data_IF_407371375905
#
_entry.id   IF_407371375905
#
_cell.length_a   1.000
_cell.length_b   1.000
_cell.length_c   1.000
_cell.angle_alpha   90.00
_cell.angle_beta   90.00
_cell.angle_gamma   90.00
#
_symmetry.space_group_name_H-M   'P 1'
#
loop_
_entity.id
_entity.type
_entity.pdbx_description
1 polymer ?
#
# COMPACT_ATOMS: atom_id res chain seq x y z
N UNK A 1 -7.78 -8.98 -6.22
CA UNK A 1 -6.37 -8.84 -6.83
C UNK A 1 -5.52 -9.84 -6.14
N UNK A 2 -4.55 -10.33 -7.04
CA UNK A 2 -4.09 -11.73 -6.82
C UNK A 2 -2.66 -11.03 -6.03
N UNK A 3 -2.09 -11.68 -5.22
CA UNK A 3 -0.32 -11.14 -5.08
C UNK A 3 0.57 -11.18 -5.83
N UNK A 4 1.60 -10.63 -6.67
CA UNK A 4 2.38 -10.71 -7.48
C UNK A 4 3.79 -10.38 -7.20
N UNK A 5 4.82 -10.59 -8.06
CA UNK A 5 6.19 -9.70 -7.32
C UNK A 5 6.48 -8.42 -7.28
N UNK A 6 5.62 -7.94 -8.19
CA UNK A 6 5.71 -6.44 -8.45
C UNK A 6 4.58 -5.85 -8.23
N UNK A 7 3.75 -4.95 -8.07
CA UNK A 7 2.42 -4.19 -7.48
C UNK A 7 2.97 -2.68 -8.01
N UNK A 8 1.66 -1.99 -8.37
CA UNK A 8 1.85 -0.66 -8.86
C UNK A 8 -0.01 -0.57 -8.32
N UNK A 9 0.11 0.85 -7.51
CA UNK A 9 -1.21 1.15 -7.37
C UNK A 9 -2.04 1.80 -8.07
N UNK A 10 -3.15 1.93 -8.86
CA UNK A 10 -3.74 2.27 -9.92
C UNK A 10 -3.70 4.17 -10.02
N UNK A 11 -3.39 4.08 -10.87
CA UNK A 11 -2.89 6.22 -10.76
C UNK A 11 -1.68 6.37 -10.39
N UNK A 12 -1.05 5.88 -10.24
CA UNK A 12 0.38 6.29 -9.53
C UNK A 12 1.38 4.88 -10.60
N UNK A 13 2.77 6.12 -10.82
CA UNK A 13 3.66 5.17 -11.79
C UNK A 13 4.66 4.80 -11.37
N UNK A 14 4.69 4.16 -9.98
CA UNK A 14 5.72 3.49 -8.68
C UNK A 14 5.46 1.98 -9.31
N UNK A 15 6.26 1.19 -9.17
CA UNK A 15 6.22 -0.09 -8.97
C UNK A 15 6.92 -0.89 -7.87
N UNK A 16 6.53 -1.41 -7.20
CA UNK A 16 6.82 -2.22 -5.97
C UNK A 16 7.35 -3.26 -5.96
N UNK A 17 8.41 -3.92 -5.03
CA UNK A 17 8.84 -5.23 -4.76
C UNK A 17 8.48 -4.99 -3.18
N UNK A 18 8.29 -6.09 -2.51
CA UNK A 18 8.97 -6.94 -1.32
C UNK A 18 10.37 -6.57 -1.23
N UNK A 19 11.16 -6.18 -0.08
CA UNK A 19 12.55 -5.82 0.17
C UNK A 19 12.82 -7.24 0.28
N UNK A 20 14.27 -7.97 -0.68
CA UNK A 20 15.00 -9.03 0.43
C UNK A 20 14.88 -8.70 1.93
N UNK A 21 15.64 -7.55 2.15
CA UNK A 21 15.55 -7.60 3.65
C UNK A 21 14.29 -7.53 4.53
N UNK A 22 13.68 -6.96 4.14
CA UNK A 22 11.79 -7.01 4.73
C UNK A 22 11.89 -8.59 5.91
N UNK A 23 11.76 -8.74 7.17
CA UNK A 23 11.69 -9.70 8.09
C UNK A 23 10.37 -9.50 8.13
N UNK A 24 9.59 -10.60 9.10
CA UNK A 24 8.20 -10.22 9.45
C UNK A 24 8.26 -9.53 10.72
N UNK A 25 9.07 -9.10 11.84
CA UNK A 25 9.23 -7.75 12.47
C UNK A 25 9.43 -6.70 12.02
N UNK A 26 10.16 -6.56 10.61
CA UNK A 26 10.19 -5.22 9.87
C UNK A 26 8.77 -4.77 9.77
N UNK A 27 8.15 -5.36 9.25
CA UNK A 27 6.98 -5.32 8.90
C UNK A 27 6.30 -4.98 10.01
N UNK A 28 5.98 -5.74 10.97
CA UNK A 28 5.09 -5.20 12.33
C UNK A 28 5.38 -3.99 12.86
N UNK A 29 6.73 -3.73 12.90
CA UNK A 29 7.55 -2.39 13.43
C UNK A 29 7.28 -1.26 12.22
N UNK A 30 6.72 -1.27 11.10
CA UNK A 30 6.17 0.01 10.54
C UNK A 30 4.32 -0.25 9.94
N UNK A 31 4.04 -0.93 11.09
CA UNK A 31 1.95 -0.85 10.89
C UNK A 31 1.41 -2.05 10.36
N UNK A 32 2.50 -2.89 9.68
CA UNK A 32 1.37 -4.01 9.19
C UNK A 32 0.98 -5.05 10.47
N UNK A 33 0.05 -5.63 10.18
CA UNK A 33 -0.73 -6.20 11.04
C UNK A 33 -1.00 -7.99 10.29
N UNK A 34 -1.08 -8.96 11.44
CA UNK A 34 -1.19 -10.37 10.74
C UNK A 34 -2.60 -10.73 10.55
N UNK A 35 -2.60 -11.01 9.44
CA UNK A 35 -4.36 -11.86 8.95
C UNK A 35 -4.49 -13.31 9.53
N UNK A 36 -5.67 -13.27 9.40
CA UNK A 36 -5.87 -15.33 9.55
C UNK A 36 -5.39 -16.33 8.90
N UNK A 37 -5.13 -16.11 7.27
CA UNK A 37 -4.06 -16.40 7.14
C UNK A 37 -3.23 -16.12 7.03
N UNK A 38 -2.36 -15.57 7.71
CA UNK A 38 -0.75 -15.40 8.02
C UNK A 38 -0.23 -14.21 7.09
N UNK A 39 -1.09 -13.62 6.47
CA UNK A 39 -0.22 -12.60 5.60
C UNK A 39 -0.06 -10.94 6.35
N UNK A 40 0.80 -10.49 5.63
CA UNK A 40 0.74 -9.03 6.49
C UNK A 40 -0.10 -7.92 6.15
N UNK A 41 -0.90 -7.35 6.73
CA UNK A 41 -1.82 -5.77 6.31
C UNK A 41 -1.12 -4.90 6.72
N UNK A 42 -1.42 -3.53 5.62
CA UNK A 42 -0.92 -2.57 6.24
C UNK A 42 -2.36 -1.59 5.81
N UNK A 43 -3.20 -0.89 6.60
CA UNK A 43 -4.18 0.12 6.17
C UNK A 43 -3.97 0.92 6.92
N UNK A 44 -4.56 2.40 6.18
CA UNK A 44 -4.54 3.97 6.01
C UNK A 44 -5.75 4.39 5.42
N UNK A 45 -6.26 5.16 6.70
CA UNK A 45 -7.27 5.66 6.17
C UNK A 45 -6.72 7.12 5.94
N UNK A 46 -7.70 7.91 4.56
CA UNK A 46 -7.42 9.48 4.24
C UNK A 46 -7.89 9.71 3.45
N UNK A 47 -8.45 11.23 3.95
CA UNK A 47 -9.24 11.97 3.28
C UNK A 47 -9.15 13.04 2.64
N UNK A 48 -9.56 13.61 1.20
CA UNK A 48 -9.22 14.20 0.64
C UNK A 48 -9.99 15.80 0.86
N UNK A 49 -9.32 16.82 0.48
CA UNK A 49 -9.78 18.42 0.58
C UNK A 49 -11.71 18.68 0.97
N UNK A 50 -11.87 17.44 -0.39
CA UNK A 50 -13.27 17.43 -0.24
C UNK A 50 -14.52 16.88 0.24
N UNK A 51 -13.66 16.04 1.20
CA UNK A 51 -14.38 15.45 2.47
C UNK A 51 -14.54 13.44 1.84
N UNK A 52 -13.86 13.19 0.39
CA UNK A 52 -14.06 11.97 0.08
C UNK A 52 -13.28 11.13 1.11
N UNK A 53 -13.03 9.92 1.15
CA UNK A 53 -12.66 8.90 2.35
C UNK A 53 -11.95 7.61 1.51
N UNK A 54 -10.69 7.40 1.44
CA UNK A 54 -10.48 6.24 0.82
C UNK A 54 -9.81 5.63 2.21
N UNK A 55 -9.24 4.04 1.43
CA UNK A 55 -8.16 3.59 2.87
C UNK A 55 -7.23 3.01 1.59
N UNK A 56 -5.73 3.42 1.83
CA UNK A 56 -4.64 2.97 1.60
C UNK A 56 -4.57 1.13 1.99
N UNK A 57 -4.48 0.14 1.16
CA UNK A 57 -4.19 -1.28 1.64
C UNK A 57 -3.01 -1.82 0.98
N UNK A 58 -1.93 -2.30 1.51
CA UNK A 58 -0.63 -2.77 1.32
C UNK A 58 -1.01 -4.22 2.06
N UNK A 59 -0.81 -5.09 1.01
CA UNK A 59 -0.52 -6.53 1.51
C UNK A 59 0.50 -7.30 1.19
N UNK A 60 1.16 -7.85 2.21
CA UNK A 60 2.83 -8.57 1.84
C UNK A 60 2.25 -10.27 2.15
N UNK A 61 2.44 -11.10 1.78
CA UNK A 61 1.62 -12.69 1.34
C UNK A 61 2.73 -13.09 2.64
N UNK A 62 2.20 -14.23 3.34
CA UNK A 62 3.07 -14.96 4.50
C UNK A 62 4.57 -14.96 4.40
N UNK A 63 5.06 -15.52 3.36
CA UNK A 63 6.20 -15.68 2.55
C UNK A 63 7.58 -14.56 2.50
N UNK A 64 6.24 -13.42 2.57
CA UNK A 64 7.55 -11.93 2.35
C UNK A 64 8.10 -11.85 1.03
N UNK A 65 7.34 -12.71 -0.13
CA UNK A 65 7.56 -12.57 -1.56
C UNK A 65 6.74 -11.56 -2.28
N UNK A 66 5.72 -11.54 -2.31
CA UNK A 66 4.74 -10.92 -3.29
C UNK A 66 3.73 -9.55 -2.66
N UNK A 67 3.02 -8.99 -3.15
CA UNK A 67 2.30 -8.43 -2.35
C UNK A 67 1.20 -8.04 -3.06
N UNK A 68 0.29 -6.96 -2.64
CA UNK A 68 -0.90 -6.60 -3.43
C UNK A 68 -0.85 -5.14 -3.05
N UNK A 69 -1.11 -3.84 -4.04
CA UNK A 69 -1.52 -2.26 -3.16
C UNK A 69 -2.80 -2.31 -3.59
N UNK A 70 -3.52 -1.19 -3.15
CA UNK A 70 -4.97 -0.93 -3.59
C UNK A 70 -5.10 0.43 -2.64
N UNK A 71 -6.11 0.95 -3.12
CA UNK A 71 -6.90 1.96 -2.70
C UNK A 71 -8.45 1.50 -2.29
N UNK A 72 -9.06 1.09 -1.56
CA UNK A 72 -10.52 1.01 -1.36
C UNK A 72 -11.34 1.82 -0.65
N UNK A 73 -12.95 1.71 -0.69
CA UNK A 73 -13.62 2.59 0.35
C UNK A 73 -13.67 2.08 1.72
N UNK A 74 -14.25 3.10 2.56
CA UNK A 74 -13.75 2.58 3.95
C UNK A 74 -14.67 1.46 3.97
N UNK A 75 -15.92 1.45 3.26
CA UNK A 75 -16.24 -0.40 3.80
C UNK A 75 -15.63 -1.82 3.19
N UNK A 76 -14.44 -1.48 2.07
CA UNK A 76 -14.01 -2.41 1.41
C UNK A 76 -14.30 -2.93 -0.17
N UNK A 77 -15.66 -2.49 0.27
CA UNK A 77 -16.34 -3.40 -0.84
C UNK A 77 -15.84 -2.82 -2.58
N UNK A 78 -15.30 -1.86 -2.78
CA UNK A 78 -14.78 -0.76 -3.63
C UNK A 78 -13.51 -0.67 -3.51
N UNK A 79 -12.87 -0.62 -5.29
CA UNK A 79 -11.76 -0.60 -5.39
C UNK A 79 -11.79 1.29 -5.81
N UNK A 80 -10.57 1.72 -5.70
CA UNK A 80 -10.85 3.42 -6.19
C UNK A 80 -9.44 4.04 -6.67
N UNK A 81 -9.42 4.39 -7.63
CA UNK A 81 -8.74 4.57 -8.23
C UNK A 81 -8.84 7.24 -8.21
N UNK A 82 -7.81 6.92 -7.16
CA UNK A 82 -7.20 8.35 -6.56
C UNK A 82 -7.24 9.53 -7.30
N UNK A 83 -6.92 8.88 -8.83
CA UNK A 83 -7.07 10.23 -9.86
C UNK A 83 -8.05 10.58 -10.43
N UNK A 84 -9.16 9.96 -9.75
CA UNK A 84 -10.61 10.34 -10.13
C UNK A 84 -11.13 10.97 -9.12
N UNK A 85 -10.44 10.82 -8.29
CA UNK A 85 -10.85 11.85 -7.24
C UNK A 85 -11.02 13.76 -7.07
N UNK A 86 -11.60 14.51 -6.26
CA UNK A 86 -11.90 16.27 -7.03
C UNK A 86 -10.75 16.22 -5.80
N UNK A 87 -9.93 17.01 -6.02
CA UNK A 87 -9.38 17.39 -4.54
C UNK A 87 -8.35 16.71 -3.98
N UNK A 88 -7.32 15.33 -4.66
CA UNK A 88 -6.83 14.67 -4.11
C UNK A 88 -5.22 15.12 -4.09
N UNK A 89 -4.98 16.17 -3.93
CA UNK A 89 -3.55 16.32 -4.27
C UNK A 89 -2.54 16.09 -2.72
N UNK A 90 -3.50 16.27 -1.30
CA UNK A 90 -3.03 15.98 -0.19
C UNK A 90 -2.99 14.09 0.06
N UNK A 91 -4.01 13.68 -0.55
CA UNK A 91 -3.95 12.08 -0.70
C UNK A 91 -2.78 11.54 -1.42
N UNK A 92 -3.05 12.16 -2.39
CA UNK A 92 -1.57 11.57 -3.50
C UNK A 92 -0.23 11.94 -2.78
N UNK A 93 0.08 13.10 -1.90
CA UNK A 93 1.11 13.06 -1.04
C UNK A 93 1.02 12.36 -0.20
N UNK A 94 0.68 12.33 0.92
CA UNK A 94 0.41 11.56 1.57
C UNK A 94 1.00 10.11 1.11
N UNK A 95 0.43 9.25 0.33
CA UNK A 95 0.90 7.98 -0.04
C UNK A 95 2.19 7.79 -0.62
N UNK A 96 2.24 8.82 -1.61
CA UNK A 96 4.04 8.65 -1.51
C UNK A 96 4.86 8.86 -0.83
N UNK A 97 4.35 9.61 0.24
CA UNK A 97 5.45 9.33 1.40
C UNK A 97 5.33 8.37 2.28
N UNK A 98 3.75 7.78 2.36
CA UNK A 98 4.29 6.20 2.72
C UNK A 98 4.73 5.40 1.86
N UNK A 99 4.86 5.52 0.86
CA UNK A 99 5.72 4.55 0.13
C UNK A 99 7.40 5.00 0.21
N UNK A 100 7.62 5.98 0.37
CA UNK A 100 9.03 6.64 0.80
C UNK A 100 9.41 6.20 1.81
N UNK A 101 8.64 5.89 3.10
CA UNK A 101 8.90 5.34 4.32
C UNK A 101 9.53 3.81 4.51
N UNK A 102 8.17 3.25 3.37
CA UNK A 102 8.61 1.91 3.10
C UNK A 102 9.59 1.59 2.46
N UNK A 103 10.42 1.92 1.40
CA UNK A 103 11.59 2.24 1.20
C UNK A 103 12.60 2.42 1.71
N UNK A 104 12.54 3.52 2.88
CA UNK A 104 13.35 3.83 3.65
C UNK A 104 13.60 2.73 4.69
N UNK A 105 13.16 2.17 5.19
CA UNK A 105 12.73 0.77 6.06
C UNK A 105 12.79 -0.32 6.03
N UNK A 106 13.31 -0.58 4.38
CA UNK A 106 13.70 -1.81 4.19
C UNK A 106 12.53 -2.75 3.96
N UNK A 107 10.93 -1.99 3.83
CA UNK A 107 9.78 -3.22 3.32
C UNK A 107 9.96 -3.22 2.19
N UNK A 108 9.81 -2.45 1.34
CA UNK A 108 9.51 -2.22 -0.41
C UNK A 108 10.78 -2.00 -0.76
N UNK A 109 10.81 -2.15 -2.23
CA UNK A 109 12.18 -1.53 -2.73
C UNK A 109 10.93 -0.78 -4.64
N UNK A 110 11.50 -0.28 -4.75
CA UNK A 110 11.42 0.91 -5.64
C UNK A 110 11.41 0.13 -7.12
N UNK A 111 10.89 -0.44 -8.24
CA UNK A 111 11.41 -0.82 -9.16
C UNK A 111 11.33 0.07 -10.11
N UNK A 112 12.20 0.43 -11.38
CA UNK A 112 12.47 1.13 -12.13
C UNK A 112 11.86 0.51 -13.17
N UNK A 113 10.72 0.77 -13.93
CA UNK A 113 10.18 -0.36 -15.04
C UNK A 113 10.11 0.00 -16.47
#
# INVERSE_FOLDING_TARGET
>A
MAFSKQAKLPGFDRTFEVSSEARPYTLRDNGFVNTKPGNFLYERPLETSAGAKVVLKVTIDKNVETLKISTVTPNGLNTVNVNNLADNAMVVEKINFIFDGFVDRNCLVEVNG
#
